data_IF_108748369434
#
_entry.id   IF_108748369434
#
_cell.length_a   1.000
_cell.length_b   1.000
_cell.length_c   1.000
_cell.angle_alpha   90.00
_cell.angle_beta   90.00
_cell.angle_gamma   90.00
#
_symmetry.space_group_name_H-M   'P 1'
#
loop_
_entity.id
_entity.type
_entity.pdbx_description
1 polymer ?
#
# COMPACT_ATOMS: atom_id res chain seq x y z
N UNK A 1 -16.34 -6.49 -6.89
CA UNK A 1 -15.43 -6.09 -7.71
C UNK A 1 -13.49 -4.90 -7.47
N UNK A 2 -13.10 -5.77 -5.91
CA UNK A 2 -12.35 -5.24 -5.69
C UNK A 2 -11.62 -4.70 -5.42
N UNK A 3 -10.86 -3.25 -6.17
CA UNK A 3 -9.96 -2.59 -6.35
C UNK A 3 -10.17 -0.96 -5.89
N UNK A 4 -9.02 -0.39 -5.38
CA UNK A 4 -8.79 0.57 -5.30
C UNK A 4 -8.42 1.23 -6.46
N UNK A 5 -9.63 1.94 -7.02
CA UNK A 5 -9.21 2.84 -8.11
C UNK A 5 -9.82 4.33 -7.65
N UNK A 6 -8.69 4.70 -6.62
CA UNK A 6 -8.93 6.10 -6.26
C UNK A 6 -7.30 6.50 -7.16
N UNK A 7 -7.90 7.65 -7.87
CA UNK A 7 -6.89 8.73 -8.30
C UNK A 7 -6.73 9.54 -7.00
N UNK A 8 -5.36 10.35 -7.55
CA UNK A 8 -5.13 11.40 -6.39
C UNK A 8 -6.06 12.34 -6.01
N UNK A 9 -7.59 12.67 -6.96
CA UNK A 9 -7.93 13.63 -6.99
C UNK A 9 -9.53 13.26 -5.87
N UNK A 10 -9.01 12.01 -5.74
CA UNK A 10 -10.75 11.60 -5.80
C UNK A 10 -10.21 12.12 -3.95
N UNK A 11 -11.54 12.50 -3.13
CA UNK A 11 -11.43 12.97 -1.70
C UNK A 11 -11.15 11.54 -0.78
N UNK A 12 -11.33 10.55 -0.99
CA UNK A 12 -11.26 9.35 -0.22
C UNK A 12 -9.56 8.81 -0.52
N UNK A 13 -8.50 9.60 -1.70
CA UNK A 13 -7.24 9.00 -1.60
C UNK A 13 -6.59 8.88 -0.30
N UNK A 14 -6.96 10.09 0.34
CA UNK A 14 -5.34 10.17 1.07
C UNK A 14 -6.36 9.31 2.53
N UNK A 15 -7.07 9.33 2.63
CA UNK A 15 -7.80 8.45 3.84
C UNK A 15 -7.58 7.09 3.61
N UNK A 16 -7.65 6.69 2.66
CA UNK A 16 -7.51 4.91 1.79
C UNK A 16 -5.97 5.29 1.96
N UNK A 17 -5.07 6.02 1.81
CA UNK A 17 -3.29 5.89 1.96
C UNK A 17 -3.54 5.99 3.11
N UNK A 18 -3.59 6.51 4.24
CA UNK A 18 -3.61 6.39 5.49
C UNK A 18 -4.15 4.84 6.22
N UNK A 19 -5.17 4.60 5.65
CA UNK A 19 -5.43 3.11 6.00
C UNK A 19 -4.47 2.17 5.29
N UNK A 20 -3.73 1.93 4.01
CA UNK A 20 -3.02 0.95 3.77
C UNK A 20 -1.15 1.30 4.38
N UNK A 21 -1.02 1.97 4.58
CA UNK A 21 -0.25 1.96 4.84
C UNK A 21 -0.28 1.65 6.88
N UNK A 22 -1.33 1.85 7.61
CA UNK A 22 -1.32 1.49 9.12
C UNK A 22 -1.59 0.02 8.67
N UNK A 23 -2.05 -0.71 7.70
CA UNK A 23 -2.47 -2.37 7.78
C UNK A 23 -1.00 -2.77 7.57
N UNK A 24 0.00 -2.27 6.38
CA UNK A 24 1.13 -2.47 6.17
C UNK A 24 1.68 -2.33 7.29
N UNK A 25 1.98 -1.46 8.24
CA UNK A 25 2.86 -1.26 9.53
C UNK A 25 2.12 -2.33 10.48
N UNK A 26 0.72 -3.00 10.30
CA UNK A 26 0.21 -3.99 11.60
C UNK A 26 0.97 -5.11 11.19
N UNK A 27 1.12 -5.45 9.86
CA UNK A 27 1.67 -6.69 9.07
C UNK A 27 3.29 -7.10 8.76
N UNK A 28 3.53 -5.80 9.65
CA UNK A 28 5.49 -6.03 9.28
C UNK A 28 6.19 -5.39 8.32
N UNK A 29 4.80 -5.07 7.45
CA UNK A 29 4.71 -4.40 6.43
C UNK A 29 5.47 -5.89 4.80
N UNK A 30 4.40 -6.98 5.22
CA UNK A 30 4.39 -7.94 4.14
C UNK A 30 2.84 -7.57 2.94
N UNK A 31 3.44 -7.39 2.24
CA UNK A 31 2.33 -6.49 1.03
C UNK A 31 1.32 -8.06 0.68
N UNK A 32 1.54 -9.46 0.94
CA UNK A 32 0.45 -10.22 0.54
C UNK A 32 -0.22 -10.66 1.82
N UNK A 33 0.01 -10.54 3.20
CA UNK A 33 -0.87 -10.30 4.34
C UNK A 33 -1.61 -9.08 4.13
N UNK A 34 -1.10 -7.44 4.04
CA UNK A 34 -1.80 -6.84 4.24
C UNK A 34 -3.06 -6.89 2.60
N UNK A 35 -2.82 -7.02 1.61
CA UNK A 35 -3.50 -7.32 0.45
C UNK A 35 -4.99 -8.50 1.29
N UNK A 36 -4.94 -9.37 1.81
CA UNK A 36 -5.69 -9.85 2.25
C UNK A 36 -6.22 -9.79 3.44
N UNK A 37 -5.62 -8.86 4.23
CA UNK A 37 -6.45 -8.30 5.38
C UNK A 37 -7.31 -7.04 4.52
N UNK A 38 -6.81 -6.48 3.44
CA UNK A 38 -7.53 -5.52 2.72
C UNK A 38 -8.60 -5.81 1.42
N UNK A 39 -8.69 -7.36 1.80
CA UNK A 39 -9.77 -8.07 0.78
C UNK A 39 -9.51 -7.95 -0.90
N UNK A 40 -8.35 -7.45 -0.99
CA UNK A 40 -7.78 -6.71 -2.29
C UNK A 40 -6.55 -7.66 -2.72
N UNK A 41 -6.21 -7.69 -4.53
CA UNK A 41 -4.95 -8.81 -4.99
C UNK A 41 -3.70 -7.82 -4.77
N UNK A 42 -2.89 -8.67 -3.95
CA UNK A 42 -1.68 -7.98 -3.95
C UNK A 42 -1.02 -7.52 -4.96
N UNK A 43 -1.62 -7.29 -6.39
CA UNK A 43 -1.27 -6.64 -7.74
C UNK A 43 -1.71 -5.08 -7.62
N UNK A 44 -2.83 -4.92 -7.10
CA UNK A 44 -4.11 -4.14 -7.24
C UNK A 44 -3.53 -2.86 -5.73
N UNK A 45 -3.07 -3.65 -4.59
CA UNK A 45 -2.28 -3.05 -3.52
C UNK A 45 -0.79 -2.49 -4.12
N UNK A 46 -0.15 -2.79 -4.83
CA UNK A 46 1.14 -2.39 -5.74
C UNK A 46 1.01 -1.63 -6.27
N UNK A 47 -0.06 -2.09 -7.28
CA UNK A 47 -0.44 -0.76 -8.59
C UNK A 47 -0.78 0.75 -7.88
N UNK A 48 -1.54 0.55 -6.69
CA UNK A 48 -2.36 1.42 -5.61
C UNK A 48 -0.92 2.39 -5.09
N UNK A 49 0.08 1.56 -4.15
CA UNK A 49 1.26 2.28 -3.59
C UNK A 49 1.74 3.13 -4.83
N UNK A 50 2.18 2.18 -6.28
CA UNK A 50 2.74 3.36 -6.85
C UNK A 50 1.55 4.26 -7.74
N UNK A 51 0.75 4.99 -7.26
CA UNK A 51 -0.18 5.99 -7.96
C UNK A 51 0.68 7.15 -7.23
N UNK A 52 1.44 7.65 -6.38
CA UNK A 52 2.28 8.48 -5.70
C UNK A 52 3.05 8.47 -5.33
N UNK A 53 4.44 9.15 -6.09
CA UNK A 53 5.69 8.46 -5.48
C UNK A 53 6.41 9.00 -4.21
N UNK A 54 5.09 9.66 -3.25
CA UNK A 54 5.68 9.48 -1.78
C UNK A 54 4.72 8.36 -1.62
N UNK A 55 3.68 7.74 -1.69
CA UNK A 55 3.25 7.24 -1.20
C UNK A 55 4.13 5.48 -1.30
N UNK A 56 4.68 5.31 -2.77
CA UNK A 56 5.33 4.50 -2.55
C UNK A 56 6.75 4.39 -1.74
N UNK A 57 7.47 5.31 -1.49
CA UNK A 57 8.54 6.08 -0.74
C UNK A 57 8.36 5.43 0.69
N UNK A 58 7.15 6.19 1.36
CA UNK A 58 6.55 5.33 2.75
C UNK A 58 6.33 3.96 2.70
N UNK A 59 5.81 3.21 1.66
CA UNK A 59 5.77 2.04 1.76
C UNK A 59 7.52 1.11 2.01
N UNK A 60 8.31 1.56 0.98
CA UNK A 60 9.26 1.40 0.67
C UNK A 60 10.56 1.64 2.39
N UNK A 61 9.96 2.69 2.81
CA UNK A 61 10.70 2.54 4.30
C UNK A 61 9.88 1.98 5.12
N UNK A 62 9.05 2.04 5.39
CA UNK A 62 8.40 0.58 6.07
C UNK A 62 8.74 -0.17 5.94
N UNK A 63 8.52 -1.02 4.76
CA UNK A 63 9.62 -1.98 4.35
C UNK A 63 11.04 -2.36 4.83
N UNK A 64 11.54 -1.03 4.72
CA UNK A 64 12.90 -1.58 4.95
C UNK A 64 13.05 -1.41 6.88
N UNK A 65 12.31 -0.74 7.43
CA UNK A 65 11.94 -0.97 8.78
C UNK A 65 11.67 -2.03 9.37
N UNK A 66 11.17 -2.71 8.83
CA UNK A 66 10.61 -4.07 9.18
C UNK A 66 11.71 -5.36 8.53
N UNK A 67 12.74 -4.94 7.69
CA UNK A 67 13.42 -5.72 7.31
C UNK A 67 13.10 -6.13 5.87
N UNK A 68 12.30 -5.94 5.25
CA UNK A 68 11.65 -6.49 3.82
C UNK A 68 12.49 -5.66 2.94
N UNK A 69 12.53 -6.69 1.65
CA UNK A 69 13.15 -6.30 0.00
C UNK A 69 12.40 -5.37 0.06
N UNK A 70 12.57 -3.98 -1.06
CA UNK A 70 11.88 -2.83 -1.16
C UNK A 70 10.99 -3.17 -2.52
N UNK A 71 9.96 -2.88 -2.16
CA UNK A 71 9.29 -2.99 -3.83
C UNK A 71 9.95 -2.37 -4.93
N UNK A 72 9.87 -2.98 -6.06
CA UNK A 72 10.85 -2.34 -7.55
C UNK A 72 9.71 -2.49 -8.56
N UNK A 73 9.62 -1.19 -9.60
CA UNK A 73 8.83 -1.33 -10.64
C UNK A 73 9.95 -2.36 -11.76
#
# INVERSE_FOLDING_TARGET
DGRLKLGRKDPRYWPAVGLVLDVLQAVQARVREAAAVLGISTGNLITFLGTDPKVWEQANLLRARFGQKPLRD
#
